data_IF_626127131123
#
_entry.id   IF_626127131123
#
_cell.length_a   1.000
_cell.length_b   1.000
_cell.length_c   1.000
_cell.angle_alpha   90.00
_cell.angle_beta   90.00
_cell.angle_gamma   90.00
#
_symmetry.space_group_name_H-M   'P 1'
#
loop_
_entity.id
_entity.type
_entity.pdbx_description
1 polymer ?
#
# COMPACT_ATOMS: atom_id res chain seq x y z
N UNK A 1 -31.64 1.01 0.43
CA UNK A 1 -30.04 0.47 0.64
C UNK A 1 -29.55 1.07 1.88
N UNK A 2 -29.18 0.50 2.69
CA UNK A 2 -28.71 0.45 3.89
C UNK A 2 -27.19 0.98 4.18
N UNK A 3 -26.80 1.77 3.87
CA UNK A 3 -25.24 2.46 3.98
C UNK A 3 -24.66 2.15 6.04
N UNK A 4 -23.39 1.51 5.54
CA UNK A 4 -22.81 1.70 7.00
C UNK A 4 -22.46 3.06 7.72
N UNK A 5 -22.83 3.21 9.19
CA UNK A 5 -22.92 4.33 10.16
C UNK A 5 -21.17 4.24 10.49
N UNK A 6 -20.56 5.31 9.81
CA UNK A 6 -19.05 5.72 10.54
C UNK A 6 -18.88 7.32 11.20
N UNK A 7 -18.20 7.20 12.19
CA UNK A 7 -17.77 8.44 12.74
C UNK A 7 -16.98 9.21 11.74
N UNK A 8 -17.49 10.33 11.43
CA UNK A 8 -16.70 11.44 10.60
C UNK A 8 -15.95 12.60 11.27
N UNK A 9 -14.98 12.85 11.74
CA UNK A 9 -14.24 13.73 12.35
C UNK A 9 -14.15 15.64 11.41
N UNK A 10 -15.27 15.81 11.54
CA UNK A 10 -15.83 17.13 10.93
C UNK A 10 -14.87 18.32 11.46
N UNK A 11 -14.51 19.72 11.31
CA UNK A 11 -14.40 21.05 11.88
C UNK A 11 -15.59 21.87 11.72
N UNK A 12 -15.70 22.67 12.91
CA UNK A 12 -16.05 23.59 13.01
C UNK A 12 -15.83 25.01 13.10
N UNK A 13 -15.94 25.94 12.50
CA UNK A 13 -15.06 27.40 13.10
C UNK A 13 -16.08 28.38 13.75
N UNK A 14 -15.74 28.83 14.74
CA UNK A 14 -16.62 29.84 15.54
C UNK A 14 -15.59 30.08 16.68
N UNK A 15 -16.38 30.98 17.70
CA UNK A 15 -15.56 31.96 18.45
C UNK A 15 -16.26 31.64 19.88
N UNK A 16 -15.69 32.10 21.64
CA UNK A 16 -16.27 31.92 22.43
C UNK A 16 -16.42 33.48 23.01
N UNK A 17 -17.91 33.01 23.20
CA UNK A 17 -18.54 34.59 23.82
C UNK A 17 -18.92 34.38 24.95
N UNK A 18 -18.94 35.67 25.40
CA UNK A 18 -18.95 35.50 27.16
C UNK A 18 -20.92 35.65 27.35
N UNK A 19 -21.04 34.58 27.63
CA UNK A 19 -22.46 34.25 28.00
C UNK A 19 -23.48 33.79 27.11
N UNK A 20 -22.62 33.05 26.05
CA UNK A 20 -23.04 32.70 24.77
C UNK A 20 -22.30 30.98 24.47
N UNK A 21 -21.45 31.23 24.94
CA UNK A 21 -20.31 29.87 24.81
C UNK A 21 -19.87 29.79 23.49
N UNK A 22 -19.78 28.43 22.88
CA UNK A 22 -19.27 28.32 21.76
C UNK A 22 -20.23 29.04 20.24
N UNK A 23 -19.76 30.02 19.68
CA UNK A 23 -21.12 30.69 18.84
C UNK A 23 -20.20 30.27 17.26
N UNK A 24 -20.79 29.55 16.54
CA UNK A 24 -20.48 28.92 15.30
C UNK A 24 -20.28 30.55 14.21
N UNK A 25 -19.39 30.27 13.59
CA UNK A 25 -19.69 31.41 12.26
C UNK A 25 -20.45 31.83 11.44
N UNK A 26 -20.81 30.44 11.18
CA UNK A 26 -22.18 30.68 10.42
C UNK A 26 -23.23 31.14 11.29
N UNK A 27 -23.21 30.83 12.66
CA UNK A 27 -24.47 31.64 13.51
C UNK A 27 -24.12 33.16 14.09
N UNK A 28 -23.08 34.03 13.50
CA UNK A 28 -22.29 34.94 13.67
C UNK A 28 -23.63 36.32 13.47
N UNK A 29 -23.44 37.20 14.36
CA UNK A 29 -24.62 37.98 14.43
C UNK A 29 -23.81 39.28 13.39
N UNK A 30 -24.28 40.16 12.52
CA UNK A 30 -23.75 41.40 11.91
C UNK A 30 -22.91 42.21 12.79
N UNK A 31 -22.99 42.24 14.43
CA UNK A 31 -21.95 42.50 14.96
C UNK A 31 -20.81 42.00 15.02
N UNK A 32 -20.43 40.73 15.85
CA UNK A 32 -19.65 39.81 15.85
C UNK A 32 -19.60 39.41 14.58
N UNK A 33 -19.63 39.77 13.28
CA UNK A 33 -18.91 39.39 12.34
C UNK A 33 -17.82 40.93 11.69
N UNK A 34 -18.57 42.20 12.65
CA UNK A 34 -17.95 43.10 12.46
C UNK A 34 -16.74 43.14 13.06
N UNK A 35 -16.57 42.37 14.60
CA UNK A 35 -15.13 42.02 15.16
C UNK A 35 -14.95 41.01 15.18
N UNK A 36 -15.04 40.31 14.14
CA UNK A 36 -13.95 39.18 13.45
C UNK A 36 -13.36 40.03 12.71
N UNK A 37 -13.92 40.61 11.63
CA UNK A 37 -13.56 41.38 10.65
C UNK A 37 -12.52 42.55 11.29
N UNK A 38 -12.43 43.10 11.99
CA UNK A 38 -11.56 43.92 13.25
C UNK A 38 -10.49 43.39 13.79
N UNK A 39 -10.62 42.20 13.98
CA UNK A 39 -9.30 41.23 14.80
C UNK A 39 -9.93 41.95 16.65
N UNK A 40 -11.04 42.06 16.56
CA UNK A 40 -11.46 42.03 18.38
C UNK A 40 -11.94 40.43 18.86
N UNK A 41 -12.42 39.50 18.45
CA UNK A 41 -12.93 38.72 17.73
C UNK A 41 -12.10 36.95 17.49
N UNK A 42 -11.19 36.22 18.07
CA UNK A 42 -10.31 35.13 16.99
C UNK A 42 -11.58 34.13 16.79
N UNK A 43 -11.17 33.78 15.65
CA UNK A 43 -12.18 32.89 15.12
C UNK A 43 -10.94 31.42 14.83
N UNK A 44 -11.61 30.70 15.79
CA UNK A 44 -11.03 28.99 16.03
C UNK A 44 -11.55 28.19 15.65
N UNK A 45 -11.05 27.31 14.94
CA UNK A 45 -11.66 25.74 14.44
C UNK A 45 -11.82 24.36 15.92
N UNK A 46 -12.91 23.97 15.78
CA UNK A 46 -13.10 23.15 16.67
C UNK A 46 -13.34 21.72 15.85
N UNK A 47 -12.49 20.86 16.17
CA UNK A 47 -13.12 19.27 15.57
C UNK A 47 -14.40 18.77 16.72
N UNK A 48 -15.40 18.36 15.64
CA UNK A 48 -16.46 17.86 16.16
C UNK A 48 -16.80 16.13 15.52
N UNK A 49 -17.28 15.26 16.29
CA UNK A 49 -17.64 14.17 15.43
C UNK A 49 -19.25 13.71 15.08
N UNK A 50 -19.57 13.58 13.64
CA UNK A 50 -20.94 13.49 13.47
C UNK A 50 -21.09 11.92 12.60
N UNK A 51 -22.34 11.09 12.82
CA UNK A 51 -22.17 9.84 12.06
C UNK A 51 -22.48 10.33 10.93
N UNK A 52 -21.71 9.62 10.03
CA UNK A 52 -22.74 10.11 8.41
C UNK A 52 -22.69 8.12 7.96
N UNK A 53 -23.38 7.90 6.67
CA UNK A 53 -23.65 6.86 6.25
C UNK A 53 -22.63 6.77 4.72
N UNK A 54 -22.47 5.42 4.78
CA UNK A 54 -21.30 5.61 3.80
C UNK A 54 -21.33 4.06 3.21
N UNK A 55 -21.81 3.84 1.37
CA UNK A 55 -21.89 3.16 0.49
C UNK A 55 -20.89 2.55 0.36
N UNK A 56 -20.94 1.16 -0.30
CA UNK A 56 -19.88 0.63 -0.68
C UNK A 56 -20.26 0.79 -1.95
N UNK A 57 -18.96 0.89 -3.09
CA UNK A 57 -19.32 1.66 -4.18
C UNK A 57 -19.81 0.57 -5.13
N UNK A 58 -19.83 -0.68 -4.64
CA UNK A 58 -20.84 -1.40 -5.87
C UNK A 58 -22.28 -1.34 -5.85
N UNK A 59 -22.96 -0.63 -4.46
CA UNK A 59 -23.94 0.46 -4.67
C UNK A 59 -24.25 1.21 -4.83
N UNK A 60 -23.37 1.78 -5.71
CA UNK A 60 -23.55 2.94 -6.32
C UNK A 60 -23.74 2.91 -8.16
N UNK A 61 -24.06 4.02 -8.49
CA UNK A 61 -24.38 3.55 -10.11
C UNK A 61 -23.08 3.93 -10.88
N UNK A 62 -21.86 4.00 -10.82
CA UNK A 62 -20.38 3.89 -11.15
C UNK A 62 -20.30 2.40 -11.76
N UNK A 63 -20.00 2.83 -13.20
CA UNK A 63 -19.35 1.44 -13.53
C UNK A 63 -17.72 0.90 -12.91
N UNK A 64 -17.86 -0.49 -13.41
CA UNK A 64 -16.84 -0.65 -12.57
C UNK A 64 -15.30 -0.52 -13.45
N UNK A 65 -15.29 0.21 -14.62
CA UNK A 65 -14.13 1.00 -15.14
C UNK A 65 -13.62 2.17 -14.43
N UNK A 66 -14.75 3.24 -13.88
CA UNK A 66 -14.30 4.23 -12.75
C UNK A 66 -14.15 3.43 -11.36
N UNK A 67 -13.42 2.76 -10.58
CA UNK A 67 -13.53 1.95 -9.22
C UNK A 67 -11.70 2.60 -9.37
N UNK A 68 -11.09 2.12 -9.98
CA UNK A 68 -9.26 2.47 -9.87
C UNK A 68 -9.25 4.08 -9.95
N UNK A 69 -10.07 4.72 -10.14
CA UNK A 69 -10.45 6.32 -10.09
C UNK A 69 -10.75 7.01 -8.65
N UNK A 70 -11.83 6.02 -8.41
CA UNK A 70 -12.18 6.89 -6.90
C UNK A 70 -11.67 5.52 -5.80
N UNK A 71 -11.04 4.39 -5.94
CA UNK A 71 -10.41 3.86 -4.64
C UNK A 71 -8.78 3.98 -5.01
N UNK A 72 -8.15 5.07 -4.26
CA UNK A 72 -7.07 5.22 -4.08
C UNK A 72 -5.97 4.41 -3.02
N UNK A 73 -6.80 3.49 -2.60
CA UNK A 73 -6.23 2.62 -1.49
C UNK A 73 -6.80 0.70 -1.84
N UNK A 74 -7.29 0.71 -3.14
CA UNK A 74 -7.68 -0.44 -3.64
C UNK A 74 -6.24 -1.35 -3.85
N UNK A 75 -6.63 -2.61 -3.39
CA UNK A 75 -5.45 -3.55 -3.40
C UNK A 75 -5.05 -3.48 -4.82
N UNK A 76 -3.58 -4.04 -5.19
CA UNK A 76 -3.05 -4.12 -6.50
C UNK A 76 -2.48 -5.36 -6.39
N UNK A 77 -2.44 -5.97 -7.77
CA UNK A 77 -1.95 -7.72 -7.62
C UNK A 77 -1.08 -7.40 -9.42
N UNK A 78 0.91 -6.94 -9.00
CA UNK A 78 1.24 -6.69 -10.30
C UNK A 78 1.50 -8.14 -10.58
N UNK A 79 2.23 -8.44 -11.71
CA UNK A 79 2.58 -9.11 -12.67
C UNK A 79 3.80 -9.57 -12.36
N UNK A 80 4.28 -10.48 -11.48
CA UNK A 80 5.77 -10.92 -11.26
C UNK A 80 5.39 -12.44 -10.50
N UNK A 81 6.24 -13.43 -11.27
CA UNK A 81 6.45 -14.73 -11.44
C UNK A 81 6.68 -15.09 -9.78
N UNK A 82 6.64 -16.22 -9.25
CA UNK A 82 7.22 -16.49 -7.80
C UNK A 82 8.92 -16.52 -7.59
N UNK A 83 9.46 -16.81 -8.44
CA UNK A 83 10.92 -16.73 -8.83
C UNK A 83 11.02 -15.21 -8.37
N UNK A 84 11.01 -13.96 -9.20
CA UNK A 84 11.12 -12.96 -9.18
C UNK A 84 10.66 -12.55 -7.70
N UNK A 85 9.41 -12.76 -7.46
CA UNK A 85 9.17 -12.22 -6.20
C UNK A 85 9.76 -12.41 -4.97
N UNK A 86 10.32 -13.68 -5.05
CA UNK A 86 11.06 -14.36 -4.19
C UNK A 86 12.56 -13.71 -3.91
N UNK A 87 13.18 -13.45 -5.19
CA UNK A 87 14.82 -12.58 -5.06
C UNK A 87 14.27 -11.34 -5.12
N UNK A 88 13.79 -10.73 -6.12
CA UNK A 88 13.02 -9.56 -5.15
C UNK A 88 12.92 -8.90 -3.82
N UNK A 89 12.31 -10.23 -3.09
CA UNK A 89 11.73 -10.12 -1.52
C UNK A 89 13.56 -10.50 -1.11
N UNK A 90 14.20 -10.88 -1.38
CA UNK A 90 15.36 -10.69 -0.67
C UNK A 90 16.29 -9.90 -1.16
N UNK A 91 16.38 -9.13 -2.35
CA UNK A 91 17.14 -8.20 -2.36
C UNK A 91 16.43 -6.92 -1.00
N UNK A 92 14.91 -6.88 -1.45
CA UNK A 92 14.83 -5.62 -0.73
C UNK A 92 15.31 -5.86 1.19
N UNK A 93 14.94 -6.93 1.30
CA UNK A 93 15.57 -7.28 2.94
C UNK A 93 17.30 -6.77 2.75
N UNK A 94 18.09 -7.12 1.60
CA UNK A 94 19.29 -6.07 1.63
C UNK A 94 19.77 -4.66 2.01
N UNK A 95 18.92 -3.99 0.97
CA UNK A 95 18.88 -3.07 1.53
C UNK A 95 18.05 -2.43 1.98
N UNK A 96 16.97 -2.98 3.15
CA UNK A 96 16.83 -2.67 4.49
C UNK A 96 17.30 -2.62 5.15
N UNK A 97 18.55 -3.57 5.21
CA UNK A 97 19.79 -4.17 6.12
C UNK A 97 20.97 -2.62 5.84
N UNK A 98 20.98 -3.04 4.64
CA UNK A 98 22.29 -1.75 4.41
C UNK A 98 21.93 -0.27 4.87
N UNK A 99 20.30 0.10 4.55
CA UNK A 99 20.54 1.51 5.53
C UNK A 99 20.24 1.05 6.94
N UNK A 100 19.77 0.15 7.66
CA UNK A 100 19.78 -0.10 9.13
C UNK A 100 18.62 -0.38 9.18
N UNK A 101 17.33 -0.19 8.31
CA UNK A 101 16.10 -0.41 8.98
C UNK A 101 15.48 -1.69 8.64
N UNK A 102 14.12 -2.18 9.76
CA UNK A 102 14.09 -3.35 10.16
C UNK A 102 12.27 -3.12 9.48
N UNK A 103 11.65 -3.94 8.37
CA UNK A 103 10.83 -4.36 8.15
C UNK A 103 10.13 -5.66 8.89
N UNK A 104 8.92 -4.60 9.40
CA UNK A 104 7.81 -5.06 10.23
C UNK A 104 6.36 -5.24 9.33
N UNK A 105 5.62 -6.37 10.22
CA UNK A 105 4.23 -6.34 10.01
C UNK A 105 3.39 -5.94 10.97
N UNK A 106 2.55 -5.08 10.71
CA UNK A 106 1.42 -4.36 11.54
C UNK A 106 1.01 -5.21 12.56
N UNK A 107 0.84 -6.96 12.15
CA UNK A 107 0.26 -7.78 13.18
C UNK A 107 0.91 -7.58 14.28
N UNK A 108 2.58 -7.36 14.36
CA UNK A 108 3.62 -7.40 15.63
C UNK A 108 3.02 -6.53 16.88
N UNK A 109 2.47 -5.66 16.95
CA UNK A 109 2.01 -4.82 17.52
C UNK A 109 0.33 -4.08 17.26
N UNK A 110 -0.14 -4.05 18.37
CA UNK A 110 -1.65 -3.05 18.37
C UNK A 110 -1.36 -1.64 18.10
N UNK A 111 -0.43 -0.79 18.56
CA UNK A 111 0.11 -0.15 18.36
C UNK A 111 0.50 0.30 16.95
N UNK A 112 0.91 -0.48 15.98
CA UNK A 112 0.93 -0.48 14.81
C UNK A 112 -0.14 -0.73 14.15
N UNK A 113 -1.09 -1.43 14.37
CA UNK A 113 -2.41 -1.75 13.53
C UNK A 113 -3.16 -0.46 13.88
N UNK A 114 -3.21 0.32 14.82
CA UNK A 114 -4.16 1.60 14.81
C UNK A 114 -3.45 2.53 14.45
N UNK A 115 -2.36 2.82 14.28
CA UNK A 115 -1.70 3.86 13.37
C UNK A 115 -1.29 3.87 12.33
N UNK A 116 -1.02 2.42 11.84
CA UNK A 116 -0.88 2.28 10.19
C UNK A 116 -2.35 2.74 9.46
N UNK A 117 -3.74 1.82 10.23
CA UNK A 117 -4.94 2.07 9.71
C UNK A 117 -5.04 1.53 8.20
N UNK A 118 -5.55 2.21 7.34
CA UNK A 118 -5.54 1.89 6.08
C UNK A 118 -4.44 1.78 4.73
N UNK A 119 -3.48 2.61 5.42
CA UNK A 119 -2.16 2.67 4.53
C UNK A 119 -1.68 1.51 4.76
N UNK A 120 -1.15 1.31 3.75
CA UNK A 120 0.28 0.11 2.77
C UNK A 120 0.91 -0.58 3.55
N UNK A 121 2.06 0.92 4.00
CA UNK A 121 3.02 0.34 4.89
C UNK A 121 3.42 2.25 5.08
N UNK A 122 4.05 2.20 6.22
CA UNK A 122 4.91 3.27 6.69
C UNK A 122 6.21 3.85 7.06
N UNK A 123 7.03 4.24 6.74
CA UNK A 123 8.27 4.71 7.53
C UNK A 123 8.14 5.29 8.54
N UNK A 124 8.86 4.50 9.83
CA UNK A 124 8.31 5.33 11.24
C UNK A 124 9.55 5.42 11.93
N UNK A 125 10.04 6.72 12.40
CA UNK A 125 10.74 7.36 13.43
C UNK A 125 10.53 7.45 14.68
N UNK A 126 10.66 6.15 15.57
CA UNK A 126 10.62 6.96 16.95
C UNK A 126 11.59 8.21 17.64
N UNK A 127 10.87 9.22 17.72
CA UNK A 127 11.40 10.43 18.01
C UNK A 127 12.57 10.23 19.69
N UNK A 128 11.63 9.50 20.32
CA UNK A 128 13.00 9.53 21.79
C UNK A 128 14.26 8.36 21.69
N UNK A 129 13.67 7.23 21.40
CA UNK A 129 15.08 6.22 20.84
C UNK A 129 15.64 6.70 19.70
N UNK A 130 15.26 7.06 18.81
CA UNK A 130 15.81 7.10 17.14
C UNK A 130 15.91 5.75 16.32
N UNK A 131 15.19 4.45 17.11
CA UNK A 131 14.74 3.68 16.15
C UNK A 131 13.95 4.13 15.04
N UNK A 132 14.32 3.21 13.66
CA UNK A 132 13.75 3.70 12.51
C UNK A 132 12.88 2.09 11.79
N UNK A 133 11.79 2.09 11.32
CA UNK A 133 11.28 1.00 10.87
C UNK A 133 10.44 1.06 9.69
N UNK A 134 10.28 0.22 9.08
CA UNK A 134 9.33 0.18 8.32
C UNK A 134 7.68 -0.82 8.41
N UNK A 135 6.92 -0.27 8.40
CA UNK A 135 5.61 -1.25 8.84
C UNK A 135 4.78 -1.39 7.97
N UNK A 136 4.54 -2.74 7.94
CA UNK A 136 3.22 -2.73 6.51
C UNK A 136 2.08 -3.85 6.92
N UNK A 137 1.50 -3.69 5.93
CA UNK A 137 -0.06 -3.55 6.04
C UNK A 137 -0.14 -4.77 5.62
N UNK A 138 -0.40 -6.33 6.64
CA UNK A 138 -0.70 -7.38 6.06
C UNK A 138 -1.30 -7.83 4.57
N UNK A 139 -2.72 -6.83 4.80
CA UNK A 139 -3.30 -7.09 3.57
C UNK A 139 -3.37 -6.77 2.59
N UNK A 140 -2.16 -5.97 1.89
CA UNK A 140 -1.26 -6.08 1.17
C UNK A 140 -1.14 -7.54 0.13
N UNK A 141 -1.51 -7.55 -1.38
CA UNK A 141 -1.12 -8.32 -2.20
C UNK A 141 0.86 -8.84 -1.86
N UNK A 142 1.24 -9.98 -2.12
CA UNK A 142 2.82 -9.82 -2.50
C UNK A 142 3.07 -9.07 -3.13
N UNK A 143 2.95 -9.08 -4.47
CA UNK A 143 3.46 -7.96 -5.43
C UNK A 143 3.38 -6.78 -4.67
N UNK A 144 2.18 -6.16 -4.16
CA UNK A 144 2.01 -4.60 -3.47
C UNK A 144 2.65 -4.74 -2.08
N UNK A 145 3.22 -5.64 -1.48
CA UNK A 145 4.68 -5.58 -0.46
C UNK A 145 5.43 -5.38 -0.81
N UNK A 146 6.16 -5.94 -1.97
CA UNK A 146 7.07 -5.71 -2.53
C UNK A 146 7.71 -3.93 -3.16
N UNK A 147 5.98 -3.15 -3.71
CA UNK A 147 6.23 -2.35 -4.12
C UNK A 147 6.35 -1.27 -2.45
N UNK A 148 5.26 -1.80 -2.12
CA UNK A 148 5.31 -0.66 -0.84
C UNK A 148 6.18 -0.65 0.00
N UNK A 149 7.67 -1.62 0.03
CA UNK A 149 8.53 -1.37 1.03
C UNK A 149 9.65 -0.97 0.10
N UNK A 150 9.64 -1.08 -1.33
CA UNK A 150 10.68 -0.36 -1.68
C UNK A 150 10.46 1.16 -2.07
N UNK A 151 8.93 1.78 -1.64
CA UNK A 151 8.69 2.99 -1.40
C UNK A 151 8.93 3.56 -0.19
N UNK A 152 8.61 2.74 0.70
CA UNK A 152 9.22 3.05 2.25
C UNK A 152 9.94 2.98 2.69
N UNK A 153 11.31 2.11 1.91
CA UNK A 153 12.61 2.10 2.21
C UNK A 153 13.08 3.57 1.00
N UNK A 154 12.46 4.00 0.29
CA UNK A 154 13.03 5.32 -0.31
C UNK A 154 12.72 6.69 0.19
N UNK A 155 11.91 6.59 1.19
CA UNK A 155 11.46 7.84 2.17
C UNK A 155 12.84 7.49 3.23
N UNK A 156 12.68 6.69 3.84
CA UNK A 156 14.00 6.26 4.56
C UNK A 156 15.29 6.45 4.22
N UNK A 157 15.77 6.31 3.25
CA UNK A 157 16.76 6.55 2.31
C UNK A 157 16.99 7.98 2.38
N UNK A 158 15.93 8.75 1.91
CA UNK A 158 15.68 9.96 1.46
C UNK A 158 15.36 11.21 2.05
N UNK A 159 14.17 11.16 2.93
CA UNK A 159 13.63 12.16 3.58
C UNK A 159 13.79 12.26 5.29
N UNK A 160 14.75 10.88 5.87
CA UNK A 160 15.11 11.22 7.36
C UNK A 160 15.08 12.74 7.39
N UNK A 161 15.88 13.28 6.99
CA UNK A 161 16.66 14.85 7.90
C UNK A 161 15.83 15.88 6.50
N UNK A 162 14.97 15.49 5.49
CA UNK A 162 14.55 16.35 4.17
C UNK A 162 13.45 17.35 4.65
N UNK A 163 13.73 18.49 4.48
CA UNK A 163 12.94 20.10 4.80
C UNK A 163 12.03 19.80 3.32
N UNK A 164 11.82 19.09 2.21
CA UNK A 164 11.21 18.49 1.11
C UNK A 164 9.83 18.95 1.50
N UNK A 165 9.01 20.11 0.51
CA UNK A 165 7.48 19.69 0.95
C UNK A 165 7.34 17.99 0.83
N UNK A 166 5.77 17.69 1.50
CA UNK A 166 5.51 16.15 1.49
C UNK A 166 5.30 15.76 -0.47
N UNK A 167 4.42 16.72 -1.22
CA UNK A 167 4.53 16.06 -2.78
C UNK A 167 5.55 15.75 -3.52
N UNK A 168 6.71 16.72 -2.67
CA UNK A 168 8.07 16.22 -3.58
C UNK A 168 8.70 14.97 -2.89
N UNK A 169 8.46 14.78 -1.47
CA UNK A 169 8.80 13.85 -0.85
C UNK A 169 8.10 12.17 -1.76
N UNK A 170 6.97 12.35 -1.67
CA UNK A 170 6.05 11.39 -2.07
C UNK A 170 6.48 11.11 -3.54
N UNK A 171 6.29 11.83 -4.40
CA UNK A 171 6.95 11.88 -6.05
C UNK A 171 8.41 11.00 -6.14
N UNK A 172 9.01 11.68 -5.23
CA UNK A 172 10.51 10.55 -5.07
C UNK A 172 10.56 9.72 -4.81
N UNK A 173 9.80 8.98 -3.85
CA UNK A 173 9.49 7.39 -2.92
C UNK A 173 9.10 6.54 -4.02
N UNK A 174 7.50 7.39 -4.61
CA UNK A 174 7.02 6.65 -5.99
C UNK A 174 7.53 7.01 -7.26
N UNK A 175 8.38 7.28 -7.60
CA UNK A 175 9.30 7.37 -8.48
C UNK A 175 10.28 6.64 -8.43
N UNK A 176 10.82 6.41 -7.73
CA UNK A 176 12.28 5.25 -7.22
C UNK A 176 11.37 4.35 -7.11
N UNK A 177 10.45 3.67 -6.43
CA UNK A 177 9.86 2.76 -6.36
C UNK A 177 9.56 1.93 -7.63
N UNK A 178 8.75 3.25 -8.71
CA UNK A 178 8.18 2.65 -10.17
C UNK A 178 9.54 2.28 -10.66
N UNK A 179 10.29 2.68 -10.69
CA UNK A 179 12.27 2.42 -11.75
C UNK A 179 12.42 1.44 -11.00
N UNK A 180 12.27 0.93 -9.77
CA UNK A 180 13.19 -0.72 -9.28
C UNK A 180 12.24 -1.37 -9.58
N UNK A 181 11.01 -1.44 -9.22
CA UNK A 181 9.95 -2.14 -9.90
C UNK A 181 10.10 -2.83 -10.65
N UNK A 182 9.84 -1.75 -12.51
CA UNK A 182 9.98 -1.78 -13.53
C UNK A 182 11.28 -2.74 -14.10
N UNK A 183 12.73 -2.51 -13.09
CA UNK A 183 14.11 -2.62 -13.76
C UNK A 183 13.73 -4.18 -13.49
N UNK A 184 13.37 -5.08 -12.30
CA UNK A 184 13.11 -6.21 -12.22
C UNK A 184 11.66 -6.90 -12.18
N UNK A 185 11.67 -6.32 -13.53
CA UNK A 185 10.34 -6.83 -14.47
C UNK A 185 8.44 -6.82 -13.30
N UNK A 186 8.36 -5.98 -12.75
CA UNK A 186 7.42 -5.55 -11.74
C UNK A 186 6.48 -4.38 -12.67
N UNK A 187 5.81 -4.29 -13.43
CA UNK A 187 5.35 -2.76 -13.87
C UNK A 187 3.82 -2.23 -12.64
N UNK A 188 4.41 -1.35 -12.20
CA UNK A 188 3.68 -0.75 -11.38
C UNK A 188 2.64 0.67 -11.74
N UNK A 189 3.10 1.20 -12.86
CA UNK A 189 2.62 2.04 -13.82
C UNK A 189 0.95 2.10 -13.48
N UNK A 190 0.07 0.96 -13.08
CA UNK A 190 -1.35 1.84 -12.94
C UNK A 190 -1.52 2.04 -11.95
N UNK A 191 -0.57 2.01 -10.68
CA UNK A 191 -0.66 2.69 -9.38
C UNK A 191 0.05 4.04 -9.26
N UNK A 192 1.53 3.75 -9.70
CA UNK A 192 2.68 4.81 -9.65
C UNK A 192 1.91 6.26 -10.36
N UNK A 193 1.56 6.05 -11.74
CA UNK A 193 1.24 7.45 -12.79
C UNK A 193 -0.14 7.73 -12.03
N UNK A 194 -0.95 7.89 -11.42
CA UNK A 194 -2.06 8.16 -11.26
C UNK A 194 -1.85 8.78 -9.32
N UNK A 195 -0.96 8.46 -8.72
CA UNK A 195 -0.19 8.24 -7.68
C UNK A 195 0.54 9.98 -7.54
N UNK A 196 1.47 9.61 -8.37
CA UNK A 196 2.42 10.93 -8.86
C UNK A 196 1.30 11.94 -9.56
N UNK A 197 0.32 11.66 -10.07
CA UNK A 197 -0.48 12.51 -10.80
C UNK A 197 -0.86 13.97 -9.45
N UNK A 198 -1.75 12.85 -8.53
CA UNK A 198 -2.13 13.45 -7.53
C UNK A 198 -1.84 14.57 -6.72
N UNK A 199 -0.27 13.70 -5.97
CA UNK A 199 0.75 14.70 -5.65
C UNK A 199 1.21 16.13 -5.75
N UNK A 200 1.50 15.62 -7.57
CA UNK A 200 2.15 16.96 -8.33
C UNK A 200 1.29 17.95 -9.24
N UNK A 201 0.00 17.76 -8.44
CA UNK A 201 -1.61 18.11 -9.47
C UNK A 201 -1.18 18.24 -11.12
N UNK A 202 -0.82 17.16 -11.59
CA UNK A 202 -1.08 17.13 -12.75
C UNK A 202 0.91 17.88 -13.70
N UNK A 203 1.80 17.55 -12.80
CA UNK A 203 2.66 18.03 -12.91
C UNK A 203 2.78 18.99 -12.23
N UNK A 204 1.98 20.38 -11.94
CA UNK A 204 2.30 21.58 -11.70
C UNK A 204 3.12 22.16 -10.76
N UNK A 205 3.09 21.19 -9.56
CA UNK A 205 3.79 20.99 -8.76
C UNK A 205 5.70 20.88 -8.77
N UNK A 206 5.95 20.69 -9.96
CA UNK A 206 6.88 20.68 -10.86
C UNK A 206 7.22 21.44 -11.60
N UNK A 207 6.88 22.35 -12.34
CA UNK A 207 6.33 23.64 -13.01
C UNK A 207 6.65 24.97 -12.42
N UNK A 208 6.32 24.95 -11.45
CA UNK A 208 6.26 25.87 -10.44
C UNK A 208 7.86 26.12 -9.76
N UNK A 209 8.39 25.18 -9.75
CA UNK A 209 10.16 25.01 -9.20
C UNK A 209 11.04 25.34 -10.24
N UNK A 210 12.38 25.73 -10.11
CA UNK A 210 13.19 26.21 -10.58
C UNK A 210 14.10 24.90 -11.30
N UNK A 211 14.36 25.02 -12.77
CA UNK A 211 14.92 24.18 -13.31
C UNK A 211 15.83 23.78 -12.38
N UNK A 212 16.91 24.08 -11.76
CA UNK A 212 17.90 23.71 -11.28
C UNK A 212 17.34 22.55 -9.98
N UNK A 213 16.09 22.97 -9.24
CA UNK A 213 15.51 22.38 -8.40
C UNK A 213 14.80 20.95 -8.91
N UNK A 214 13.80 20.80 -10.29
CA UNK A 214 13.64 19.97 -10.55
C UNK A 214 14.88 19.16 -11.06
N UNK A 215 15.99 19.49 -11.29
CA UNK A 215 16.82 18.59 -11.97
C UNK A 215 17.95 17.67 -10.34
N UNK A 216 17.73 18.51 -9.55
CA UNK A 216 18.35 17.70 -8.08
C UNK A 216 16.96 17.05 -7.71
N UNK A 217 15.43 17.58 -7.76
CA UNK A 217 14.79 16.45 -7.19
C UNK A 217 14.99 14.89 -8.26
N UNK A 218 15.28 14.99 -9.61
CA UNK A 218 15.39 13.91 -10.12
C UNK A 218 16.74 13.19 -10.41
N UNK A 219 17.76 14.25 -9.93
CA UNK A 219 18.78 12.95 -9.68
C UNK A 219 19.03 12.40 -8.72
N UNK A 220 17.97 12.88 -7.33
CA UNK A 220 17.81 12.30 -5.88
C UNK A 220 17.26 10.67 -6.30
N UNK A 221 16.04 10.90 -7.12
CA UNK A 221 15.06 9.84 -7.72
C UNK A 221 16.84 8.70 -8.58
N UNK A 222 17.21 9.18 -9.04
CA UNK A 222 18.11 8.48 -10.12
C UNK A 222 19.29 7.50 -8.93
N UNK A 223 19.43 8.47 -8.36
CA UNK A 223 21.00 7.78 -7.59
C UNK A 223 20.07 7.09 -6.95
N UNK A 224 19.33 7.41 -6.09
CA UNK A 224 18.53 6.15 -5.06
C UNK A 224 18.16 5.24 -5.66
N UNK A 225 17.21 5.21 -6.80
CA UNK A 225 17.35 4.40 -7.59
C UNK A 225 18.26 3.16 -8.06
N UNK A 226 19.53 3.56 -8.68
CA UNK A 226 20.58 2.91 -9.11
C UNK A 226 21.26 2.09 -7.59
N UNK A 227 21.25 3.25 -6.48
CA UNK A 227 21.63 2.19 -5.30
C UNK A 227 20.86 1.05 -4.99
N UNK A 228 19.32 1.36 -4.94
CA UNK A 228 18.82 0.03 -4.74
C UNK A 228 18.71 -1.09 -5.83
N UNK A 229 18.94 -0.72 -7.10
CA UNK A 229 18.86 -1.67 -8.05
C UNK A 229 20.20 -2.57 -8.00
N UNK A 230 21.28 -2.02 -7.85
CA UNK A 230 23.09 -2.47 -7.99
C UNK A 230 22.57 -3.28 -6.25
N UNK A 231 22.00 -3.24 -5.38
CA UNK A 231 22.12 -3.41 -3.84
C UNK A 231 20.86 -4.70 -4.06
N UNK A 232 20.46 -4.60 -4.79
CA UNK A 232 19.09 -6.01 -4.99
C UNK A 232 19.54 -6.84 -6.03
N UNK A 233 20.54 -6.01 -7.07
CA UNK A 233 20.88 -7.33 -8.03
C UNK A 233 22.21 -8.27 -7.49
N UNK A 234 22.96 -7.61 -6.89
CA UNK A 234 24.04 -8.22 -6.22
C UNK A 234 23.66 -9.41 -4.75
N UNK A 235 22.42 -9.38 -4.49
CA UNK A 235 22.13 -10.01 -3.49
C UNK A 235 21.08 -11.02 -4.42
N UNK A 236 20.38 -11.03 -4.86
CA UNK A 236 19.99 -12.63 -5.97
C UNK A 236 20.70 -13.01 -6.87
N UNK A 237 22.02 -12.58 -6.71
CA UNK A 237 23.18 -13.15 -7.72
C UNK A 237 23.72 -13.99 -6.43
N UNK A 238 23.87 -13.59 -5.55
CA UNK A 238 24.60 -14.38 -4.43
C UNK A 238 23.80 -15.14 -3.44
N UNK A 239 22.25 -15.10 -3.72
CA UNK A 239 21.34 -15.78 -3.25
C UNK A 239 21.02 -17.42 -4.78
N UNK A 240 20.83 -16.44 -5.81
CA UNK A 240 21.20 -17.55 -6.88
C UNK A 240 22.60 -18.78 -6.51
N UNK A 241 23.66 -18.30 -6.53
CA UNK A 241 24.90 -19.10 -6.06
C UNK A 241 24.96 -19.98 -5.00
N UNK A 242 24.04 -19.28 -3.92
CA UNK A 242 23.81 -19.95 -2.54
C UNK A 242 22.64 -21.48 -2.34
N UNK A 243 21.66 -20.97 -3.43
CA UNK A 243 21.38 -22.10 -3.71
C UNK A 243 21.35 -22.63 -5.10
N UNK A 244 22.10 -24.15 -4.87
CA UNK A 244 22.22 -24.53 -6.17
C UNK A 244 21.03 -24.91 -7.00
N UNK A 245 20.81 -24.78 -8.14
CA UNK A 245 20.00 -24.84 -9.28
C UNK A 245 19.16 -26.12 -8.98
N UNK A 246 17.89 -26.33 -8.28
CA UNK A 246 17.16 -27.19 -8.70
C UNK A 246 16.58 -26.79 -9.92
N UNK A 247 17.97 -27.62 -11.18
CA UNK A 247 17.39 -27.51 -12.81
C UNK A 247 16.11 -28.26 -12.84
N UNK A 248 14.82 -27.82 -13.14
CA UNK A 248 14.03 -28.47 -13.49
C UNK A 248 14.86 -29.72 -13.88
N UNK A 249 14.05 -30.68 -12.81
CA UNK A 249 14.83 -32.34 -13.32
C UNK A 249 14.16 -32.55 -14.60
N UNK A 250 15.14 -32.70 -16.00
CA UNK A 250 15.02 -33.20 -16.89
C UNK A 250 13.72 -34.38 -16.56
N UNK A 251 12.40 -34.31 -17.16
CA UNK A 251 11.17 -35.25 -16.76
C UNK A 251 12.04 -36.48 -17.65
N UNK A 252 12.69 -37.27 -17.20
CA UNK A 252 13.00 -38.79 -17.34
C UNK A 252 11.78 -38.91 -17.35
N UNK A 253 10.72 -39.42 -18.61
CA UNK A 253 9.94 -40.69 -18.83
C UNK A 253 10.18 -41.45 -17.89
N UNK A 254 9.79 -42.14 -17.02
CA UNK A 254 9.46 -42.83 -15.78
C UNK A 254 8.50 -43.32 -15.62
N UNK A 255 7.76 -43.81 -16.06
CA UNK A 255 6.33 -44.74 -16.00
C UNK A 255 5.28 -44.19 -15.71
N UNK A 256 4.37 -43.90 -16.71
CA UNK A 256 2.58 -44.30 -16.38
C UNK A 256 2.76 -45.36 -15.46
N UNK A 257 2.33 -44.44 -14.38
CA UNK A 257 1.32 -45.00 -13.24
C UNK A 257 0.32 -43.85 -13.39
N UNK A 258 -0.48 -44.59 -14.52
CA UNK A 258 -1.54 -44.55 -14.29
C UNK A 258 -2.51 -44.31 -13.29
N UNK A 259 -2.49 -43.01 -12.31
CA UNK A 259 -3.81 -43.08 -11.36
C UNK A 259 -5.13 -43.40 -12.11
N UNK A 260 -5.63 -44.39 -12.22
CA UNK A 260 -6.92 -44.58 -12.98
C UNK A 260 -7.66 -43.84 -12.34
N UNK A 261 -8.52 -42.62 -12.95
CA UNK A 261 -9.03 -41.48 -12.31
C UNK A 261 -10.52 -42.92 -12.67
N UNK A 262 -10.95 -42.71 -11.30
CA UNK A 262 -12.47 -43.43 -10.86
C UNK A 262 -13.19 -43.06 -12.01
N UNK A 263 -13.71 -44.26 -12.84
CA UNK A 263 -14.81 -44.02 -13.40
C UNK A 263 -16.12 -44.23 -13.36
N UNK A 264 -16.21 -42.55 -12.21
CA UNK A 264 -17.53 -42.67 -11.41
C UNK A 264 -17.92 -40.89 -12.15
N UNK A 265 -18.70 -41.33 -13.01
CA UNK A 265 -19.08 -39.80 -13.73
C UNK A 265 -19.93 -38.79 -12.47
N UNK A 266 -19.97 -39.13 -11.44
CA UNK A 266 -20.51 -37.89 -10.16
C UNK A 266 -19.19 -37.28 -9.58
N UNK A 267 -18.23 -37.42 -9.95
CA UNK A 267 -17.11 -36.53 -9.37
C UNK A 267 -16.63 -35.50 -10.38
N UNK A 268 -16.74 -34.46 -9.47
CA UNK A 268 -16.20 -33.25 -10.28
C UNK A 268 -15.32 -32.07 -9.37
N UNK A 269 -14.47 -31.97 -10.43
CA UNK A 269 -12.83 -31.26 -9.50
C UNK A 269 -13.31 -29.93 -9.58
N UNK A 270 -13.28 -29.12 -8.49
CA UNK A 270 -12.93 -28.21 -7.97
C UNK A 270 -11.94 -27.06 -7.02
N UNK A 271 -10.79 -27.12 -8.02
CA UNK A 271 -9.84 -26.51 -7.83
C UNK A 271 -9.14 -27.86 -7.60
N UNK A 272 -8.21 -28.15 -6.49
CA UNK A 272 -7.37 -29.20 -5.94
C UNK A 272 -8.59 -30.01 -5.37
N UNK A 273 -9.69 -29.67 -5.10
CA UNK A 273 -10.74 -30.37 -4.14
C UNK A 273 -11.82 -31.29 -5.48
N UNK A 274 -11.80 -32.46 -4.94
CA UNK A 274 -13.18 -33.36 -5.79
C UNK A 274 -14.67 -33.25 -4.65
N UNK A 275 -15.44 -33.34 -5.16
CA UNK A 275 -16.86 -33.26 -5.34
C UNK A 275 -17.64 -34.64 -5.49
N UNK A 276 -17.95 -35.48 -4.56
CA UNK A 276 -18.97 -36.74 -4.92
C UNK A 276 -20.14 -35.58 -5.23
N UNK A 277 -20.80 -35.82 -6.51
CA UNK A 277 -22.32 -35.34 -6.52
C UNK A 277 -23.48 -36.14 -5.84
N UNK A 278 -22.94 -37.99 -5.59
CA UNK A 278 -24.13 -38.38 -4.89
C UNK A 278 -23.83 -38.22 -3.86
N UNK A 279 -23.17 -37.70 -3.00
CA UNK A 279 -22.96 -37.90 -1.54
C UNK A 279 -22.71 -36.31 -1.00
N UNK A 280 -22.33 -35.68 -1.80
CA UNK A 280 -21.59 -34.50 -1.19
C UNK A 280 -20.15 -34.24 -0.66
N UNK A 281 -19.80 -35.25 -0.44
CA UNK A 281 -18.26 -35.37 0.07
C UNK A 281 -17.22 -34.67 -0.75
N UNK A 282 -16.70 -34.12 0.14
CA UNK A 282 -15.24 -33.11 -0.68
C UNK A 282 -14.15 -33.80 0.05
N UNK A 283 -13.15 -34.25 -1.17
CA UNK A 283 -12.36 -34.66 -0.82
C UNK A 283 -11.13 -34.41 -1.02
N UNK A 284 -9.49 -34.19 -0.89
CA UNK A 284 -8.64 -32.99 -1.63
C UNK A 284 -7.66 -34.01 -1.88
N UNK A 285 -7.31 -33.17 -2.77
CA UNK A 285 -5.94 -34.15 -3.72
C UNK A 285 -4.69 -34.43 -3.20
N UNK A 286 -4.03 -33.95 -2.10
CA UNK A 286 -3.17 -34.36 -2.02
C UNK A 286 -3.16 -35.50 -1.03
N UNK A 287 -4.08 -35.98 0.53
CA UNK A 287 -4.11 -36.33 1.03
C UNK A 287 -5.18 -37.53 0.97
N UNK A 288 -6.41 -37.74 0.31
CA UNK A 288 -7.56 -38.37 0.44
C UNK A 288 -8.07 -38.48 1.66
N UNK A 289 -8.36 -37.41 2.00
CA UNK A 289 -8.96 -37.09 3.47
C UNK A 289 -10.53 -36.33 2.93
N UNK A 290 -11.30 -37.00 3.58
CA UNK A 290 -12.74 -36.82 3.53
C UNK A 290 -12.96 -35.64 3.85
N UNK A 291 -13.66 -34.39 4.08
CA UNK A 291 -13.83 -33.62 4.95
C UNK A 291 -14.84 -33.26 5.23
N UNK A 292 -15.44 -33.62 6.33
CA UNK A 292 -17.18 -32.75 6.35
C UNK A 292 -16.84 -31.69 6.71
N UNK A 293 -18.12 -31.02 5.70
CA UNK A 293 -18.90 -29.59 5.82
C UNK A 293 -19.64 -29.51 6.95
N UNK A 294 -19.64 -28.52 8.13
CA UNK A 294 -20.90 -28.49 8.85
C UNK A 294 -21.40 -27.44 8.65
#
# INVERSE_FOLDING_TARGET
>A
EQGNKIFVRKTVKGFYEKGRGFVRETEATPEDKKRIESGQIEVIKKPYYTIEKVFDITQTQLKPEDYPKIFPNRVFDFQLDKTGQTELQVGIQAVAKNIGIQIRDMTESEVYQRELGQARGAYVRNEFTGEEEIVMNTRNTPTQHLATSIHELAHARMHKFSELDTATKELQAEMTSYIVCKHFGMDTSEKAIPYIATWTKNGQTLDDKEAAERGKIMNDVSRVANEFIQTISNEINQYREREPEIQPAEVKQEHKNTLETPENKNIVPVGSLWIDKKDGKVMEEDTGRTLHLK
#
